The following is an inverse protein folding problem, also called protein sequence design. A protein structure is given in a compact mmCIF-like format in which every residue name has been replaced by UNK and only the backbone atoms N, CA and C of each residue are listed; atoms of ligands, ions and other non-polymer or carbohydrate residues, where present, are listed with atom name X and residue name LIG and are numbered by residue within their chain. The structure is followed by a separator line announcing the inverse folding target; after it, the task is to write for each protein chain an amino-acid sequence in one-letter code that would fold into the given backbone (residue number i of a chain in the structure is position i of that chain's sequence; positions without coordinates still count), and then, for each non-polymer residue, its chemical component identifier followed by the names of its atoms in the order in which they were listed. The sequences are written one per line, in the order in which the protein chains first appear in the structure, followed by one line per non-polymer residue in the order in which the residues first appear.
data_IF_596514632036
#
_entry.id   IF_596514632036
#
_cell.length_a   1.000
_cell.length_b   1.000
_cell.length_c   1.000
_cell.angle_alpha   90.00
_cell.angle_beta   90.00
_cell.angle_gamma   90.00
#
_symmetry.space_group_name_H-M   'P 1'
#
loop_
_entity.id
_entity.type
_entity.pdbx_description
1 polymer ?
#
# COMPACT_ATOMS: atom_id res chain seq x y z
N UNK A 1 13.96 -11.21 1.96
CA UNK A 1 13.26 -11.58 2.80
C UNK A 1 12.51 -12.54 3.72
N UNK A 2 12.58 -12.31 5.19
CA UNK A 2 11.91 -13.40 5.42
C UNK A 2 10.99 -12.79 6.80
N UNK A 3 9.15 -12.50 6.41
CA UNK A 3 8.49 -12.35 7.68
C UNK A 3 8.30 -13.45 8.37
N UNK A 4 8.25 -13.10 9.59
CA UNK A 4 7.89 -13.70 10.83
C UNK A 4 6.49 -14.40 10.85
N UNK A 5 5.94 -15.61 10.86
CA UNK A 5 4.77 -16.27 11.08
C UNK A 5 4.58 -16.49 12.27
N UNK A 6 3.68 -16.68 13.64
CA UNK A 6 3.39 -17.33 14.64
C UNK A 6 1.42 -17.07 14.39
N UNK A 7 1.38 -19.59 14.98
CA UNK A 7 0.11 -19.91 15.13
C UNK A 7 0.44 -20.14 17.13
N UNK A 8 -0.82 -18.94 17.30
CA UNK A 8 -1.02 -18.40 18.69
C UNK A 8 -2.62 -18.92 19.10
N UNK A 9 -2.17 -20.17 19.86
CA UNK A 9 -3.09 -20.62 20.90
C UNK A 9 -4.11 -19.48 21.63
N UNK A 10 -4.85 -18.60 21.66
CA UNK A 10 -5.83 -17.77 22.41
C UNK A 10 -7.23 -17.86 23.26
N UNK A 11 -7.16 -18.30 24.60
CA UNK A 11 -8.10 -18.39 25.62
C UNK A 11 -8.58 -17.26 25.97
N UNK A 12 -9.07 -16.81 25.95
CA UNK A 12 -10.13 -15.64 26.39
C UNK A 12 -10.63 -16.14 27.77
N UNK A 13 -10.03 -14.68 28.71
CA UNK A 13 -10.04 -14.83 30.59
C UNK A 13 -11.21 -14.15 30.57
N UNK A 14 -11.73 -13.40 29.60
CA UNK A 14 -13.22 -12.44 30.23
C UNK A 14 -14.29 -12.55 29.13
N UNK A 15 -15.22 -12.10 28.84
CA UNK A 15 -16.45 -12.43 27.88
C UNK A 15 -16.14 -11.95 26.51
N UNK A 16 -14.85 -11.41 26.27
CA UNK A 16 -14.35 -11.30 24.91
C UNK A 16 -14.43 -11.92 23.97
N UNK A 17 -15.10 -11.85 22.78
CA UNK A 17 -14.94 -12.50 21.65
C UNK A 17 -13.73 -12.55 20.72
N UNK A 18 -13.17 -13.92 19.94
CA UNK A 18 -12.12 -14.18 19.75
C UNK A 18 -11.41 -12.50 18.83
N UNK A 19 -12.93 -12.29 18.15
CA UNK A 19 -12.57 -11.39 17.09
C UNK A 19 -11.64 -10.02 17.50
N UNK A 20 -12.85 -9.73 19.04
CA UNK A 20 -11.87 -8.32 19.48
C UNK A 20 -10.12 -8.60 19.91
N UNK A 21 -9.68 -9.68 20.31
CA UNK A 21 -8.67 -9.77 20.24
C UNK A 21 -7.95 -9.85 19.37
N UNK A 22 -8.20 -10.54 18.20
CA UNK A 22 -7.51 -10.55 16.85
C UNK A 22 -7.85 -9.42 16.25
N UNK A 23 -8.40 -8.36 16.16
CA UNK A 23 -8.56 -7.14 16.14
C UNK A 23 -7.88 -6.08 17.36
N UNK A 24 -7.42 -6.30 18.82
CA UNK A 24 -6.33 -5.51 19.49
C UNK A 24 -5.23 -5.82 18.93
N UNK A 25 -4.77 -7.49 18.89
CA UNK A 25 -3.53 -7.97 17.91
C UNK A 25 -3.23 -7.17 16.57
N UNK A 26 -4.26 -7.10 16.08
CA UNK A 26 -3.95 -6.15 14.93
C UNK A 26 -3.51 -4.63 14.61
N UNK A 27 -3.89 -4.29 15.71
CA UNK A 27 -3.45 -2.69 16.38
C UNK A 27 -1.92 -2.63 17.23
N UNK A 28 -1.38 -4.06 17.12
CA UNK A 28 0.08 -4.05 17.74
C UNK A 28 1.40 -3.37 16.91
N UNK A 29 2.16 -2.50 16.97
CA UNK A 29 3.12 -2.29 16.13
C UNK A 29 3.75 -3.73 16.14
N UNK A 30 4.15 -3.95 15.01
CA UNK A 30 4.98 -4.89 13.79
C UNK A 30 4.00 -5.82 13.48
N UNK A 31 3.02 -5.85 14.18
CA UNK A 31 2.22 -7.02 13.68
C UNK A 31 1.19 -6.59 12.34
N UNK A 32 1.71 -7.16 11.29
CA UNK A 32 0.88 -6.96 9.84
C UNK A 32 -0.12 -7.30 9.69
N UNK A 33 -0.74 -8.83 9.89
CA UNK A 33 -2.13 -9.05 9.45
C UNK A 33 -2.29 -10.05 10.67
N UNK A 34 -3.63 -10.17 11.18
CA UNK A 34 -4.20 -11.72 11.83
C UNK A 34 -5.23 -12.17 11.88
N UNK A 35 -5.32 -13.53 11.77
CA UNK A 35 -6.44 -14.37 10.75
C UNK A 35 -6.69 -15.17 11.99
N UNK A 36 -8.21 -15.53 12.59
CA UNK A 36 -8.46 -16.78 13.14
C UNK A 36 -8.91 -17.87 12.42
N UNK A 37 -8.43 -18.89 12.61
CA UNK A 37 -8.51 -20.07 12.49
C UNK A 37 -9.38 -20.97 12.38
N UNK A 38 -10.28 -20.93 11.14
CA UNK A 38 -11.86 -21.89 11.39
C UNK A 38 -11.12 -23.26 12.02
N UNK A 39 -12.18 -23.71 13.12
CA UNK A 39 -12.39 -24.75 13.53
C UNK A 39 -12.33 -26.39 12.75
N UNK A 40 -13.09 -26.10 11.36
CA UNK A 40 -12.67 -27.29 10.37
C UNK A 40 -11.30 -27.49 9.86
N UNK A 41 -10.28 -27.02 10.38
CA UNK A 41 -9.26 -27.44 9.75
C UNK A 41 -7.92 -28.00 10.72
N UNK A 42 -8.76 -28.17 12.07
CA UNK A 42 -7.74 -28.63 13.03
C UNK A 42 -7.79 -30.06 13.66
N UNK A 43 -8.66 -31.12 12.58
CA UNK A 43 -8.77 -32.26 12.39
C UNK A 43 -7.64 -32.88 11.81
N UNK A 44 -6.37 -33.08 11.91
CA UNK A 44 -5.56 -33.52 11.74
C UNK A 44 -5.16 -34.55 13.06
N UNK A 45 -5.91 -35.97 12.99
CA UNK A 45 -5.05 -36.74 13.99
C UNK A 45 -5.35 -36.64 15.42
N UNK A 46 -6.71 -37.02 15.74
CA UNK A 46 -6.47 -38.55 16.85
C UNK A 46 -8.17 -38.79 16.96
N UNK A 47 -7.73 -40.37 16.18
CA UNK A 47 -9.25 -40.80 16.70
C UNK A 47 -9.08 -41.31 17.97
N UNK A 48 -10.40 -40.73 18.72
CA UNK A 48 -11.03 -42.15 19.84
C UNK A 48 -13.04 -41.72 20.55
N UNK A 49 -13.43 -42.01 19.81
CA UNK A 49 -15.11 -42.70 20.61
C UNK A 49 -15.67 -41.57 21.37
N UNK A 50 -16.62 -40.95 21.11
CA UNK A 50 -18.06 -40.86 21.83
C UNK A 50 -17.95 -40.11 23.53
N UNK A 51 -19.14 -39.56 23.71
CA UNK A 51 -19.89 -39.12 23.88
C UNK A 51 -20.62 -37.69 24.17
N UNK A 52 -21.88 -37.90 23.79
CA UNK A 52 -22.61 -36.26 24.21
C UNK A 52 -22.83 -36.21 25.62
N UNK A 53 -22.83 -35.03 25.92
CA UNK A 53 -22.95 -34.54 26.95
C UNK A 53 -22.82 -32.38 26.92
N UNK A 54 -23.94 -31.80 27.49
CA UNK A 54 -24.10 -30.38 27.27
C UNK A 54 -23.11 -29.95 28.39
N UNK A 55 -22.34 -29.16 28.47
CA UNK A 55 -21.60 -28.37 29.64
C UNK A 55 -21.25 -26.59 29.56
N UNK A 56 -21.58 -26.31 30.58
CA UNK A 56 -21.91 -24.44 30.60
C UNK A 56 -20.46 -24.32 30.07
N UNK A 57 -19.98 -23.04 28.81
CA UNK A 57 -19.44 -21.75 28.72
C UNK A 57 -17.90 -21.84 29.19
N UNK A 58 -16.98 -22.90 29.26
CA UNK A 58 -15.84 -22.66 29.26
C UNK A 58 -15.54 -22.15 27.56
N UNK A 59 -14.05 -20.85 27.82
CA UNK A 59 -13.98 -20.69 26.04
C UNK A 59 -13.28 -21.36 25.64
N UNK A 60 -13.64 -21.89 24.80
CA UNK A 60 -12.06 -22.71 24.03
C UNK A 60 -11.36 -21.89 23.44
N UNK A 61 -10.07 -22.42 23.55
CA UNK A 61 -8.70 -22.32 22.93
C UNK A 61 -9.01 -22.15 21.53
N UNK A 62 -8.96 -20.96 20.91
CA UNK A 62 -8.65 -20.93 19.51
C UNK A 62 -7.40 -20.39 18.81
N UNK A 63 -7.70 -20.99 17.54
CA UNK A 63 -5.82 -20.57 17.21
C UNK A 63 -6.08 -19.38 16.18
N UNK A 64 -5.20 -18.67 16.44
CA UNK A 64 -5.23 -17.38 15.33
C UNK A 64 -3.71 -17.19 14.57
N UNK A 65 -3.39 -16.88 13.31
CA UNK A 65 -2.67 -16.99 12.73
C UNK A 65 -2.19 -15.15 13.23
N UNK A 66 -0.52 -15.09 12.97
CA UNK A 66 -0.38 -13.64 13.47
C UNK A 66 1.47 -13.54 12.14
N UNK A 67 0.68 -12.58 11.09
CA UNK A 67 2.30 -12.29 10.65
C UNK A 67 2.72 -10.78 11.33
N UNK A 68 4.31 -10.61 11.13
CA UNK A 68 4.86 -9.44 11.18
C UNK A 68 5.80 -9.15 10.26
N UNK A 69 6.10 -7.77 10.69
CA UNK A 69 7.55 -7.18 10.17
C UNK A 69 8.71 -8.29 10.82
N UNK A 70 9.58 -7.88 10.24
CA UNK A 70 11.09 -8.05 10.60
C UNK A 70 11.53 -8.18 11.91
N UNK A 71 10.69 -6.72 12.52
CA UNK A 71 11.53 -5.94 14.20
C UNK A 71 10.30 -6.36 14.93
N UNK A 72 9.62 -7.83 14.59
CA UNK A 72 8.07 -7.82 15.61
C UNK A 72 8.94 -8.76 16.75
N UNK A 73 8.72 -8.21 17.90
CA UNK A 73 9.23 -8.90 19.34
C UNK A 73 7.37 -9.27 19.63
N UNK A 74 7.41 -10.60 19.20
CA UNK A 74 5.95 -11.00 20.11
C UNK A 74 5.94 -11.30 21.15
N UNK A 75 6.92 -11.34 22.03
CA UNK A 75 6.74 -11.26 23.96
C UNK A 75 6.51 -9.75 24.13
N UNK A 76 6.73 -8.80 23.58
CA UNK A 76 6.68 -6.99 23.82
C UNK A 76 5.26 -6.79 23.41
N UNK A 77 4.83 -7.67 21.98
CA UNK A 77 3.63 -7.28 21.61
C UNK A 77 2.50 -8.08 22.41
N UNK A 78 2.84 -9.19 22.97
CA UNK A 78 1.49 -9.33 23.88
C UNK A 78 1.72 -9.35 25.08
N UNK A 79 2.47 -8.43 25.62
CA UNK A 79 2.85 -8.01 27.26
C UNK A 79 1.42 -7.13 27.30
N UNK A 80 0.57 -6.52 26.77
CA UNK A 80 -0.95 -5.73 26.84
C UNK A 80 -1.45 -6.41 27.18
N UNK A 81 -1.49 -7.82 26.56
CA UNK A 81 -2.90 -8.78 26.10
C UNK A 81 -2.91 -9.54 27.94
N UNK A 82 -1.85 -9.86 28.03
CA UNK A 82 -1.48 -10.76 29.27
C UNK A 82 -1.47 -9.77 30.71
N UNK A 83 -0.58 -8.30 30.81
CA UNK A 83 -1.06 -7.63 31.54
C UNK A 83 -2.41 -7.17 32.41
N UNK A 84 -3.58 -7.04 31.01
CA UNK A 84 -4.76 -6.61 31.32
C UNK A 84 -5.52 -7.98 31.45
N UNK A 85 -4.83 -9.02 31.65
CA UNK A 85 -5.33 -10.34 31.88
C UNK A 85 -6.65 -10.68 30.89
N UNK A 86 -6.23 -10.28 29.62
CA UNK A 86 -7.44 -10.29 29.03
C UNK A 86 -7.28 -11.74 27.53
N UNK A 87 -6.70 -12.39 28.00
CA UNK A 87 -6.24 -14.09 27.01
C UNK A 87 -5.26 -14.30 28.03
N UNK A 88 -5.19 -15.92 27.99
CA UNK A 88 -4.08 -16.35 27.69
C UNK A 88 -3.62 -16.86 26.51
N UNK A 89 -2.62 -16.97 26.06
CA UNK A 89 -1.49 -16.44 25.08
C UNK A 89 -0.71 -17.99 25.08
N UNK A 90 -0.65 -18.76 24.29
CA UNK A 90 0.66 -19.97 23.91
C UNK A 90 0.60 -19.98 22.71
N UNK A 91 2.39 -19.69 22.48
CA UNK A 91 3.00 -19.97 20.44
C UNK A 91 2.50 -21.28 20.46
N UNK A 92 2.16 -21.99 19.17
CA UNK A 92 2.18 -23.34 18.83
C UNK A 92 3.14 -23.56 18.02
N UNK A 93 3.49 -22.45 17.07
CA UNK A 93 4.22 -22.64 15.94
C UNK A 93 4.69 -21.25 15.66
N UNK A 94 6.01 -21.52 14.89
CA UNK A 94 6.78 -19.95 14.90
C UNK A 94 7.53 -20.71 13.47
N UNK A 95 7.32 -19.72 12.15
CA UNK A 95 7.96 -19.80 10.80
C UNK A 95 8.05 -18.65 10.41
N UNK A 96 8.75 -18.58 8.87
CA UNK A 96 9.03 -17.42 8.26
C UNK A 96 8.58 -17.77 7.09
N UNK A 97 8.12 -16.62 6.27
CA UNK A 97 7.24 -16.44 5.09
C UNK A 97 8.07 -15.47 4.08
N UNK A 98 9.16 -16.21 2.67
CA UNK A 98 9.55 -15.74 1.68
C UNK A 98 8.84 -14.10 1.29
N UNK A 99 9.05 -13.27 1.48
CA UNK A 99 8.47 -12.05 0.68
C UNK A 99 9.58 -11.02 -0.20
N UNK A 100 9.38 -11.02 -1.45
CA UNK A 100 9.78 -10.58 -2.44
C UNK A 100 9.65 -8.78 -2.73
N UNK A 101 8.91 -8.38 -2.24
CA UNK A 101 8.54 -7.79 -3.11
C UNK A 101 8.98 -6.45 -1.77
N UNK A 102 9.34 -5.21 -1.87
CA UNK A 102 9.89 -4.17 -1.14
C UNK A 102 10.06 -3.08 -1.98
N UNK A 103 10.29 -2.09 -0.66
CA UNK A 103 11.08 -0.94 -1.54
C UNK A 103 12.48 -0.72 -0.39
N UNK A 104 13.23 -0.78 -1.88
CA UNK A 104 14.54 -0.34 -1.26
C UNK A 104 14.96 1.10 -1.76
N UNK A 105 16.12 1.53 -0.12
CA UNK A 105 16.56 3.22 -0.07
C UNK A 105 18.27 2.88 -0.41
N UNK A 106 18.55 2.71 -1.78
CA UNK A 106 20.14 2.88 -2.00
C UNK A 106 20.51 4.52 -1.83
N UNK A 107 21.72 4.34 -1.16
CA UNK A 107 22.87 5.70 -0.87
C UNK A 107 24.20 5.48 -2.42
N UNK A 108 24.18 6.19 -3.06
CA UNK A 108 25.09 6.46 -4.16
C UNK A 108 25.51 7.89 -4.25
N UNK A 109 27.53 7.54 -2.93
CA UNK A 109 27.40 8.93 -2.44
C UNK A 109 28.43 9.57 -3.58
N UNK A 110 28.44 9.24 -4.70
CA UNK A 110 29.37 9.35 -5.91
C UNK A 110 28.58 10.03 -7.06
N UNK A 111 26.97 10.18 -6.62
CA UNK A 111 26.56 10.63 -8.16
C UNK A 111 26.84 12.33 -7.84
N UNK A 112 27.48 12.98 -8.75
CA UNK A 112 27.86 14.13 -8.89
C UNK A 112 26.61 15.24 -9.32
N UNK A 113 25.88 14.42 -10.36
CA UNK A 113 25.03 15.29 -11.22
C UNK A 113 23.97 14.84 -11.27
N UNK A 114 22.38 15.04 -11.23
CA UNK A 114 21.15 14.20 -11.74
C UNK A 114 21.05 14.21 -13.18
N UNK A 115 21.63 14.75 -13.62
CA UNK A 115 21.30 14.68 -15.30
C UNK A 115 21.85 13.29 -15.74
N UNK A 116 23.17 13.35 -15.77
CA UNK A 116 24.13 12.14 -16.32
C UNK A 116 24.21 10.96 -15.30
N UNK A 117 24.65 10.78 -14.11
CA UNK A 117 25.24 10.34 -12.97
C UNK A 117 23.95 9.91 -12.55
N UNK A 118 22.85 10.11 -11.87
CA UNK A 118 21.72 10.03 -11.59
C UNK A 118 21.38 9.50 -12.48
N UNK A 119 20.86 9.73 -14.18
CA UNK A 119 20.14 8.96 -15.23
C UNK A 119 20.77 7.53 -15.40
N UNK A 120 22.36 7.78 -15.44
CA UNK A 120 22.76 6.40 -15.28
C UNK A 120 22.82 5.16 -14.58
N UNK A 121 22.71 5.61 -13.45
CA UNK A 121 21.94 5.10 -12.32
C UNK A 121 20.70 4.29 -11.94
N UNK A 122 19.58 5.49 -12.36
CA UNK A 122 18.53 4.73 -12.66
C UNK A 122 18.09 4.08 -13.53
N UNK A 123 19.35 4.48 -15.07
CA UNK A 123 18.98 3.23 -16.06
C UNK A 123 19.45 1.86 -15.73
N UNK A 124 20.44 1.79 -14.56
CA UNK A 124 21.11 0.59 -14.92
C UNK A 124 20.43 -0.38 -13.63
N UNK A 125 19.30 0.45 -12.77
CA UNK A 125 18.48 -0.19 -11.47
C UNK A 125 17.01 -0.74 -12.72
N UNK A 126 16.62 0.17 -13.53
CA UNK A 126 15.86 -0.34 -14.26
C UNK A 126 15.82 -1.54 -15.38
N UNK A 127 17.15 -1.75 -15.96
CA UNK A 127 16.86 -3.09 -16.18
C UNK A 127 16.86 -4.24 -15.12
N UNK A 128 17.10 -3.98 -13.98
CA UNK A 128 17.13 -5.48 -13.11
C UNK A 128 15.84 -6.05 -12.89
N UNK A 129 15.56 -7.33 -13.03
CA UNK A 129 14.40 -8.23 -12.91
C UNK A 129 13.77 -7.25 -11.44
N UNK A 130 12.22 -7.59 -12.27
CA UNK A 130 11.65 -7.67 -11.19
C UNK A 130 11.39 -6.00 -10.10
N UNK A 131 12.21 -5.14 -10.82
CA UNK A 131 12.09 -3.29 -10.45
C UNK A 131 10.74 -2.85 -11.22
N UNK A 132 10.07 -2.74 -10.38
CA UNK A 132 8.37 -1.93 -10.96
C UNK A 132 8.90 -0.60 -11.44
N UNK A 133 9.18 0.19 -10.02
CA UNK A 133 9.71 1.47 -10.10
C UNK A 133 10.56 2.39 -9.37
N UNK A 134 11.84 3.04 -10.10
CA UNK A 134 12.90 3.60 -9.79
C UNK A 134 12.49 5.07 -9.67
N UNK A 135 13.03 6.08 -8.55
CA UNK A 135 13.26 7.27 -8.19
C UNK A 135 14.29 7.39 -7.94
N UNK A 136 14.88 8.82 -8.66
CA UNK A 136 16.20 9.45 -7.96
C UNK A 136 15.43 10.92 -6.97
N UNK A 137 16.01 10.68 -5.66
CA UNK A 137 16.15 11.39 -4.68
C UNK A 137 17.28 12.67 -4.51
N UNK A 138 17.93 12.95 -5.64
CA UNK A 138 19.29 13.84 -5.48
C UNK A 138 19.61 14.58 -4.11
N UNK A 139 19.09 15.36 -3.95
CA UNK A 139 19.35 16.24 -3.08
C UNK A 139 20.29 14.88 -1.47
N UNK A 140 19.68 13.92 -1.98
CA UNK A 140 19.91 13.12 -0.19
C UNK A 140 20.91 11.88 -0.69
N UNK A 141 21.42 11.87 -2.15
CA UNK A 141 22.10 11.10 -3.05
C UNK A 141 21.53 9.74 -2.76
N UNK A 142 20.02 9.89 -2.86
CA UNK A 142 19.55 8.53 -2.60
C UNK A 142 18.38 8.10 -4.01
N UNK A 143 18.67 6.71 -4.20
CA UNK A 143 17.60 5.81 -4.77
C UNK A 143 16.80 5.18 -4.27
N UNK A 144 14.89 5.38 -4.64
CA UNK A 144 14.27 4.58 -4.10
C UNK A 144 14.00 3.95 -5.25
N UNK A 145 13.55 2.59 -4.38
CA UNK A 145 13.36 1.50 -5.44
C UNK A 145 12.55 0.34 -5.16
N UNK A 146 11.33 0.20 -6.14
CA UNK A 146 10.35 -0.40 -5.67
C UNK A 146 9.96 -1.74 -6.51
N UNK A 147 9.47 -2.68 -6.24
CA UNK A 147 9.53 -4.20 -6.75
C UNK A 147 9.64 -5.86 -6.00
N UNK A 148 9.28 -6.73 -6.81
CA UNK A 148 10.15 -7.74 -6.70
C UNK A 148 11.69 -8.08 -6.73
N UNK A 149 12.46 -7.33 -6.47
CA UNK A 149 13.75 -7.26 -6.17
C UNK A 149 14.54 -7.76 -5.50
N UNK A 150 15.46 -8.75 -6.38
CA UNK A 150 16.62 -9.11 -5.21
C UNK A 150 17.85 -7.66 -5.04
N UNK A 151 18.11 -7.00 -3.84
CA UNK A 151 18.87 -6.48 -3.50
C UNK A 151 20.53 -6.42 -4.09
N UNK A 152 20.93 -7.93 -3.76
CA UNK A 152 22.31 -7.80 -4.39
C UNK A 152 22.32 -7.57 -5.98
N UNK A 153 21.55 -8.29 -6.70
CA UNK A 153 21.38 -7.94 -8.21
C UNK A 153 21.33 -6.39 -8.40
N UNK A 154 20.51 -5.83 -7.82
CA UNK A 154 20.67 -4.28 -7.70
C UNK A 154 21.52 -3.38 -7.23
N UNK A 155 22.66 -4.32 -6.41
CA UNK A 155 23.53 -2.97 -6.18
C UNK A 155 24.91 -3.23 -7.00
N UNK A 156 24.94 -4.75 -7.59
CA UNK A 156 25.82 -5.29 -8.57
C UNK A 156 25.56 -4.74 -9.72
N UNK A 157 24.20 -4.16 -10.00
CA UNK A 157 23.82 -3.28 -11.50
C UNK A 157 24.53 -2.20 -11.02
N UNK A 158 24.69 -1.25 -9.80
CA UNK A 158 24.98 0.18 -9.97
C UNK A 158 26.73 -0.06 -9.75
N UNK A 159 27.40 -0.72 -9.23
CA UNK A 159 28.58 -1.20 -9.16
C UNK A 159 28.95 -1.24 -10.55
N UNK A 160 28.30 -2.24 -11.39
CA UNK A 160 28.98 -2.55 -12.92
C UNK A 160 29.10 -1.15 -13.90
N UNK A 161 28.30 0.15 -13.53
CA UNK A 161 28.43 1.39 -14.30
C UNK A 161 29.36 2.28 -13.26
N UNK A 162 29.70 1.53 -12.48
CA UNK A 162 31.14 2.48 -11.69
C UNK A 162 30.51 3.17 -10.68
N UNK A 163 29.67 3.12 -9.70
CA UNK A 163 29.49 3.55 -8.65
C UNK A 163 29.09 2.73 -7.18
N UNK A 164 29.41 3.03 -6.21
CA UNK A 164 29.33 2.51 -4.99
C UNK A 164 28.12 2.80 -4.49
N UNK A 165 27.37 1.32 -3.91
CA UNK A 165 26.00 2.23 -3.35
C UNK A 165 25.84 1.10 -2.10
N UNK A 166 25.34 1.81 -1.09
CA UNK A 166 24.90 1.47 0.12
C UNK A 166 23.25 1.25 1.02
N UNK A 167 23.41 0.33 1.18
CA UNK A 167 21.30 0.01 1.78
C UNK A 167 21.04 0.73 2.61
N UNK A 168 20.45 1.99 2.50
CA UNK A 168 19.68 2.68 3.67
C UNK A 168 18.49 2.18 4.33
N UNK A 169 17.99 1.53 3.75
CA UNK A 169 16.78 0.93 4.57
C UNK A 169 15.80 -0.03 3.13
N UNK A 170 15.34 -1.09 3.57
CA UNK A 170 14.42 -2.26 3.28
C UNK A 170 13.20 -2.13 3.58
N UNK A 171 12.18 -2.16 3.34
CA UNK A 171 10.49 -1.97 3.77
C UNK A 171 9.78 -3.15 3.11
N UNK A 172 9.43 -3.64 3.50
CA UNK A 172 8.38 -4.91 2.80
C UNK A 172 7.41 -4.01 2.22
N UNK A 173 6.77 -3.95 1.02
CA UNK A 173 5.42 -3.74 0.75
C UNK A 173 4.58 -5.13 0.55
N UNK A 174 3.19 -4.45 1.04
CA UNK A 174 1.98 -5.50 0.54
C UNK A 174 1.78 -5.13 -1.29
N UNK A 175 0.90 -6.36 -1.20
CA UNK A 175 0.81 -5.83 -3.01
C UNK A 175 -0.43 -5.66 -2.94
N UNK A 176 -1.13 -4.83 -3.89
CA UNK A 176 -2.56 -4.10 -4.46
C UNK A 176 -2.89 -4.99 -4.93
N UNK A 177 -4.21 -5.74 -4.95
CA UNK A 177 -5.28 -6.49 -5.69
C UNK A 177 -6.25 -5.90 -6.38
N UNK A 178 -6.58 -5.36 -7.25
CA UNK A 178 -7.81 -4.87 -7.53
C UNK A 178 -8.52 -5.84 -8.71
N UNK A 179 -10.16 -6.12 -8.22
CA UNK A 179 -10.76 -7.48 -8.77
C UNK A 179 -11.95 -6.66 -8.99
N UNK A 180 -12.82 -6.80 -10.84
CA UNK A 180 -14.11 -6.71 -10.65
C UNK A 180 -14.96 -7.61 -9.94
N UNK A 181 -16.21 -7.87 -9.61
CA UNK A 181 -16.60 -8.63 -8.91
C UNK A 181 -18.23 -8.75 -9.80
N UNK A 182 -18.92 -10.35 -10.30
CA UNK A 182 -20.21 -10.28 -11.33
C UNK A 182 -21.38 -9.67 -10.09
N UNK A 183 -21.89 -9.75 -8.80
CA UNK A 183 -22.54 -9.75 -8.45
C UNK A 183 -22.50 -9.14 -7.11
N UNK A 184 -21.63 -7.80 -6.65
CA UNK A 184 -21.31 -6.69 -5.61
C UNK A 184 -22.23 -5.68 -5.36
N UNK A 185 -24.03 -6.17 -5.66
CA UNK A 185 -25.05 -5.42 -5.59
C UNK A 185 -25.67 -4.79 -4.72
N UNK A 186 -25.29 -5.80 -3.56
CA UNK A 186 -25.40 -5.70 -2.13
C UNK A 186 -24.64 -5.56 -0.78
N UNK A 187 -24.64 -4.91 -0.44
CA UNK A 187 -23.47 -4.41 0.77
C UNK A 187 -23.89 -5.68 1.97
N UNK A 188 -24.98 -5.59 2.14
CA UNK A 188 -25.85 -6.17 3.52
C UNK A 188 -25.25 -7.38 3.79
N UNK A 189 -25.90 -8.31 3.05
CA UNK A 189 -25.58 -10.05 2.87
C UNK A 189 -24.67 -10.38 2.37
N UNK A 190 -24.51 -10.42 0.93
CA UNK A 190 -23.89 -10.90 -0.27
C UNK A 190 -22.28 -9.86 0.05
N UNK A 191 -21.97 -8.83 -0.23
CA UNK A 191 -20.87 -7.98 0.41
C UNK A 191 -20.21 -8.61 1.76
N UNK A 192 -21.25 -8.44 2.71
CA UNK A 192 -20.18 -8.97 4.04
C UNK A 192 -19.64 -10.78 4.12
N UNK A 193 -20.21 -11.40 3.63
CA UNK A 193 -20.07 -13.16 3.02
C UNK A 193 -18.87 -13.27 2.21
N UNK A 194 -18.47 -11.83 1.35
CA UNK A 194 -17.28 -12.00 0.56
C UNK A 194 -16.18 -11.65 1.43
N UNK A 195 -16.30 -10.81 2.17
CA UNK A 195 -15.55 -9.46 3.04
C UNK A 195 -15.20 -10.37 3.66
N UNK A 196 -15.66 -11.40 4.90
CA UNK A 196 -15.58 -11.98 5.54
C UNK A 196 -14.26 -13.22 5.19
N UNK A 197 -15.00 -13.91 4.01
CA UNK A 197 -13.88 -14.99 3.29
C UNK A 197 -13.08 -14.13 3.33
N UNK A 198 -12.54 -12.93 2.43
CA UNK A 198 -11.36 -12.20 1.90
C UNK A 198 -10.61 -12.15 3.20
N UNK A 199 -11.09 -11.58 4.40
CA UNK A 199 -10.43 -11.08 5.49
C UNK A 199 -9.93 -12.26 6.53
N UNK A 200 -10.31 -13.18 6.11
CA UNK A 200 -10.26 -14.45 6.50
C UNK A 200 -8.59 -15.14 6.14
N UNK A 201 -8.15 -14.47 4.87
CA UNK A 201 -6.95 -15.15 4.16
C UNK A 201 -5.62 -14.64 4.41
N UNK A 202 -5.33 -15.48 4.99
CA UNK A 202 -3.96 -15.64 5.35
C UNK A 202 -2.97 -14.68 4.54
N UNK A 203 -2.53 -13.30 5.47
CA UNK A 203 -1.58 -12.13 5.05
C UNK A 203 -2.22 -11.25 4.27
N UNK A 204 -3.90 -10.67 4.01
CA UNK A 204 -4.67 -9.64 3.86
C UNK A 204 -4.74 -8.97 4.86
N UNK A 205 -4.02 -7.74 4.40
CA UNK A 205 -4.11 -7.04 5.50
C UNK A 205 -4.91 -5.94 5.26
N UNK A 206 -5.89 -5.41 4.44
CA UNK A 206 -6.88 -4.77 4.31
C UNK A 206 -7.37 -5.11 2.98
N UNK A 207 -9.12 -4.77 2.95
CA UNK A 207 -9.68 -4.75 2.08
C UNK A 207 -10.95 -3.16 2.34
N UNK A 208 -11.33 -3.31 0.87
CA UNK A 208 -12.13 -1.94 0.38
C UNK A 208 -13.49 -2.69 -0.81
N UNK A 209 -14.40 -2.85 -0.26
CA UNK A 209 -15.51 -3.04 -1.20
C UNK A 209 -16.06 -1.85 -1.68
N UNK A 210 -16.22 -1.89 -3.47
CA UNK A 210 -16.57 -0.85 -3.67
C UNK A 210 -18.14 -1.10 -4.52
N UNK A 211 -18.83 -1.09 -3.74
CA UNK A 211 -20.12 -1.58 -4.25
C UNK A 211 -20.38 -0.85 -5.74
N UNK A 212 -20.47 0.46 -5.86
CA UNK A 212 -20.99 1.38 -7.08
C UNK A 212 -20.15 0.99 -8.57
N UNK A 213 -18.95 0.47 -8.30
CA UNK A 213 -18.20 0.04 -9.41
C UNK A 213 -18.22 -1.59 -9.49
N UNK A 214 -18.66 -2.09 -8.19
CA UNK A 214 -18.72 -3.95 -8.35
C UNK A 214 -17.02 -4.12 -8.68
N UNK A 215 -16.74 -3.10 -7.30
CA UNK A 215 -14.91 -3.50 -7.47
C UNK A 215 -14.63 -4.36 -5.46
N UNK A 216 -13.35 -4.78 -5.93
CA UNK A 216 -13.18 -5.21 -4.62
C UNK A 216 -10.99 -4.63 -4.52
N UNK A 217 -11.12 -4.01 -3.41
CA UNK A 217 -9.79 -3.80 -3.20
C UNK A 217 -9.13 -4.79 -2.17
N UNK A 218 -8.06 -5.45 -2.55
CA UNK A 218 -7.36 -5.76 -1.63
C UNK A 218 -5.61 -5.43 -1.32
N UNK A 219 -5.40 -5.42 -0.46
CA UNK A 219 -3.65 -5.05 0.24
C UNK A 219 -3.09 -6.16 1.17
N UNK A 220 -2.87 -6.67 0.66
CA UNK A 220 -1.98 -8.49 1.11
C UNK A 220 -0.42 -8.48 0.86
N UNK A 221 0.11 -9.33 1.92
CA UNK A 221 1.08 -10.01 2.06
C UNK A 221 1.40 -11.25 1.17
N UNK A 222 0.54 -11.21 -0.30
CA UNK A 222 0.45 -12.67 -1.08
C UNK A 222 1.42 -12.37 -2.08
N UNK A 223 1.82 -13.71 -2.67
CA UNK A 223 2.53 -14.06 -3.68
C UNK A 223 1.69 -13.94 -5.00
N UNK A 224 1.11 -13.57 -5.14
CA UNK A 224 0.03 -13.78 -5.92
C UNK A 224 -1.56 -13.88 -5.60
N UNK A 225 -2.52 -13.29 -6.44
CA UNK A 225 -4.13 -13.30 -6.73
C UNK A 225 -4.75 -14.50 -6.39
N UNK A 226 -4.19 -16.01 -6.69
CA UNK A 226 -5.20 -17.09 -6.80
C UNK A 226 -5.60 -17.42 -5.28
N UNK A 227 -4.79 -17.07 -4.57
CA UNK A 227 -5.80 -17.54 -3.36
C UNK A 227 -7.02 -16.74 -2.86
N UNK A 228 -7.37 -15.69 -3.29
CA UNK A 228 -8.19 -14.95 -3.19
C UNK A 228 -9.22 -14.85 -4.08
N UNK A 229 -8.92 -15.24 -5.17
CA UNK A 229 -10.11 -15.78 -6.42
C UNK A 229 -10.64 -17.25 -6.32
N UNK A 230 -9.95 -17.92 -5.37
CA UNK A 230 -10.32 -19.41 -5.11
C UNK A 230 -11.42 -18.94 -3.81
N UNK A 231 -11.13 -17.99 -2.88
CA UNK A 231 -11.74 -17.87 -1.42
C UNK A 231 -13.00 -16.83 -2.00
N UNK A 232 -12.91 -16.12 -2.85
CA UNK A 232 -14.08 -15.89 -3.29
C UNK A 232 -15.13 -16.96 -3.95
N UNK A 233 -14.52 -17.61 -4.70
CA UNK A 233 -15.75 -18.55 -5.80
C UNK A 233 -16.23 -19.53 -4.56
N UNK A 234 -15.36 -20.28 -3.59
CA UNK A 234 -16.06 -20.89 -2.22
C UNK A 234 -17.64 -20.27 -1.60
N UNK A 235 -17.75 -19.19 -1.88
CA UNK A 235 -18.69 -18.09 -1.26
C UNK A 235 -19.84 -17.99 -2.22
N UNK A 236 -18.89 -18.28 -3.53
CA UNK A 236 -19.94 -17.88 -5.17
C UNK A 236 -19.42 -16.90 -5.67
N UNK A 237 -18.91 -16.55 -5.59
CA UNK A 237 -18.64 -14.82 -6.72
C UNK A 237 -17.15 -15.30 -7.44
N UNK A 238 -17.38 -14.69 -8.11
CA UNK A 238 -16.18 -14.73 -9.31
C UNK A 238 -15.99 -13.85 -9.46
N UNK A 239 -14.22 -13.40 -9.44
CA UNK A 239 -13.59 -12.54 -9.37
C UNK A 239 -12.40 -12.21 -10.39
N UNK A 240 -12.65 -11.06 -11.39
CA UNK A 240 -11.71 -11.09 -12.59
C UNK A 240 -10.90 -10.35 -11.51
N UNK A 241 -9.34 -10.10 -11.63
CA UNK A 241 -8.21 -9.75 -11.38
C UNK A 241 -7.85 -8.13 -12.23
N UNK A 242 -7.74 -6.78 -12.31
CA UNK A 242 -7.71 -6.16 -13.22
C UNK A 242 -6.28 -5.66 -12.99
N UNK A 243 -5.54 -5.67 -14.28
CA UNK A 243 -4.05 -4.82 -14.39
C UNK A 243 -3.91 -3.97 -13.85
N UNK A 244 -2.61 -3.35 -13.28
CA UNK A 244 -2.10 -2.11 -12.96
C UNK A 244 -2.17 -0.76 -13.63
N UNK A 245 -2.22 -1.08 -14.86
CA UNK A 245 -2.67 -0.32 -16.25
C UNK A 245 -4.30 0.37 -15.93
N UNK A 246 -4.76 -0.42 -15.61
CA UNK A 246 -6.54 -0.15 -15.57
C UNK A 246 -7.26 0.21 -14.20
N UNK A 247 -6.03 1.19 -13.11
CA UNK A 247 -6.19 1.50 -12.08
C UNK A 247 -6.55 2.99 -11.92
N UNK A 248 -6.31 3.81 -13.58
CA UNK A 248 -6.40 5.39 -13.89
C UNK A 248 -5.51 6.11 -12.59
N UNK A 249 -4.66 5.41 -12.22
CA UNK A 249 -3.23 6.13 -11.40
C UNK A 249 -2.39 5.99 -13.00
N UNK A 250 -2.26 7.53 -12.75
CA UNK A 250 -0.97 7.85 -13.73
C UNK A 250 0.44 6.72 -13.59
N UNK A 251 1.25 5.91 -14.42
CA UNK A 251 2.23 5.80 -13.92
C UNK A 251 2.71 6.89 -14.42
N UNK A 252 3.23 6.99 -13.45
CA UNK A 252 4.78 8.57 -13.73
C UNK A 252 5.59 7.58 -14.36
N UNK A 253 4.84 7.98 -15.84
CA UNK A 253 6.16 7.76 -17.06
C UNK A 253 7.19 8.41 -16.88
N UNK A 254 8.18 7.73 -16.99
CA UNK A 254 9.43 8.07 -16.67
C UNK A 254 9.91 9.35 -17.58
N UNK A 255 10.45 11.03 -17.98
CA UNK A 255 10.13 11.19 -18.61
C UNK A 255 11.15 10.58 -20.30
N UNK A 256 10.37 11.02 -21.46
CA UNK A 256 10.60 10.08 -22.68
C UNK A 256 12.29 9.74 -22.61
N UNK A 257 12.85 8.90 -23.27
CA UNK A 257 13.79 8.28 -23.50
C UNK A 257 14.25 9.46 -24.55
N UNK A 258 15.24 10.00 -24.71
CA UNK A 258 16.15 10.85 -25.56
C UNK A 258 15.97 10.50 -26.62
N UNK A 259 15.19 11.54 -27.59
CA UNK A 259 15.15 11.69 -28.93
C UNK A 259 16.33 13.11 -29.49
N UNK A 260 17.69 12.40 -30.01
CA UNK A 260 18.54 13.25 -30.68
C UNK A 260 17.69 14.29 -31.35
N UNK A 261 18.30 15.78 -31.41
CA UNK A 261 18.62 16.82 -32.52
C UNK A 261 17.48 17.80 -32.26
N UNK A 262 17.09 18.73 -31.81
CA UNK A 262 17.45 20.08 -32.47
C UNK A 262 17.83 21.28 -31.60
N UNK A 263 17.95 22.22 -31.67
CA UNK A 263 17.93 23.81 -30.84
C UNK A 263 17.30 24.37 -31.35
N UNK A 264 15.76 24.80 -30.78
CA UNK A 264 14.53 25.30 -31.35
C UNK A 264 14.73 26.63 -30.54
N UNK A 265 14.90 27.42 -31.13
CA UNK A 265 14.61 28.81 -30.66
C UNK A 265 13.28 29.19 -29.84
N UNK A 266 13.55 30.12 -28.33
CA UNK A 266 12.50 30.45 -27.99
C UNK A 266 11.24 31.47 -28.64
N UNK A 267 10.44 31.03 -29.56
CA UNK A 267 9.35 31.65 -30.36
C UNK A 267 7.86 30.83 -30.66
N UNK A 268 7.16 31.14 -29.48
CA UNK A 268 5.58 31.17 -29.81
C UNK A 268 5.15 30.17 -28.70
N UNK A 269 4.82 30.26 -27.61
CA UNK A 269 3.62 29.68 -26.64
C UNK A 269 2.26 30.08 -27.36
N UNK A 270 1.92 29.22 -28.02
CA UNK A 270 0.79 29.34 -28.83
C UNK A 270 -0.36 29.24 -27.27
N UNK A 271 -0.78 30.67 -26.92
CA UNK A 271 -1.94 30.69 -25.86
C UNK A 271 -3.05 29.77 -26.44
N UNK A 272 -2.80 28.68 -25.64
CA UNK A 272 -4.54 28.02 -25.48
C UNK A 272 -5.51 28.21 -25.12
N UNK A 273 -6.74 28.77 -24.94
CA UNK A 273 -7.98 29.08 -24.62
C UNK A 273 -8.38 27.91 -23.72
N UNK A 274 -7.98 28.13 -22.63
CA UNK A 274 -8.71 26.93 -21.48
C UNK A 274 -10.30 27.30 -21.60
N UNK A 275 -11.36 26.47 -22.78
CA UNK A 275 -12.34 26.57 -22.26
C UNK A 275 -13.19 25.24 -21.74
N UNK A 276 -13.81 25.17 -20.09
CA UNK A 276 -14.18 23.70 -19.98
C UNK A 276 -14.73 22.67 -20.41
N UNK A 277 -15.76 23.11 -21.41
CA UNK A 277 -16.27 22.65 -22.36
C UNK A 277 -15.60 21.85 -24.06
N UNK A 278 -14.41 22.49 -23.88
CA UNK A 278 -13.46 21.63 -25.22
C UNK A 278 -11.86 21.13 -25.11
N UNK A 279 -11.87 21.23 -23.68
CA UNK A 279 -10.12 20.80 -23.67
C UNK A 279 -10.46 19.21 -23.39
N UNK A 280 -10.34 18.36 -24.20
CA UNK A 280 -10.33 17.08 -23.75
C UNK A 280 -8.97 16.02 -23.05
N UNK A 281 -7.75 16.95 -22.96
CA UNK A 281 -7.15 16.14 -21.51
C UNK A 281 -7.02 16.63 -20.29
N UNK A 282 -7.53 15.12 -19.80
CA UNK A 282 -6.82 15.34 -18.64
C UNK A 282 -5.64 14.69 -18.36
N UNK A 283 -5.18 15.66 -17.70
CA UNK A 283 -3.68 16.79 -17.31
C UNK A 283 -3.46 18.03 -17.77
N UNK A 284 -4.72 19.00 -18.21
CA UNK A 284 -4.53 19.74 -18.58
C UNK A 284 -4.01 21.04 -16.46
N UNK A 285 -2.86 21.67 -16.31
CA UNK A 285 -2.25 21.97 -15.60
C UNK A 285 -3.64 23.27 -14.88
N UNK A 286 -4.56 23.52 -15.40
CA UNK A 286 -5.54 24.46 -14.51
C UNK A 286 -6.46 23.61 -13.99
N UNK A 287 -7.11 22.61 -14.53
CA UNK A 287 -8.31 21.26 -14.04
C UNK A 287 -7.77 20.66 -12.96
N UNK A 288 -5.90 20.21 -13.12
CA UNK A 288 -5.93 19.42 -12.21
C UNK A 288 -5.41 20.72 -10.95
N UNK A 289 -5.46 21.94 -10.99
CA UNK A 289 -5.29 22.30 -9.75
C UNK A 289 -6.51 22.83 -9.22
N UNK A 290 -7.36 22.75 -10.58
CA UNK A 290 -9.19 23.38 -9.89
C UNK A 290 -9.66 21.90 -9.04
N UNK A 291 -9.30 20.73 -9.40
CA UNK A 291 -9.66 19.62 -8.76
C UNK A 291 -9.14 19.40 -7.37
N UNK A 292 -7.70 19.79 -7.73
CA UNK A 292 -7.17 19.65 -6.13
C UNK A 292 -7.76 20.39 -5.17
N UNK A 293 -8.06 22.04 -5.69
CA UNK A 293 -8.64 23.31 -4.92
C UNK A 293 -9.70 22.38 -4.28
N UNK A 294 -10.94 22.02 -5.42
CA UNK A 294 -12.32 21.64 -5.16
C UNK A 294 -12.35 20.42 -3.90
N UNK A 295 -11.29 19.81 -4.50
CA UNK A 295 -11.38 18.53 -3.41
C UNK A 295 -10.64 19.04 -2.39
N UNK A 296 -9.86 19.52 -1.61
CA UNK A 296 -9.13 20.35 -0.30
C UNK A 296 -10.14 20.70 0.47
N UNK A 297 -10.45 21.84 -0.20
CA UNK A 297 -11.76 22.51 0.34
C UNK A 297 -13.14 21.38 0.92
N UNK A 298 -13.47 20.53 0.04
CA UNK A 298 -14.52 20.03 0.21
C UNK A 298 -13.93 18.85 2.04
N UNK A 299 -12.79 19.14 1.93
CA UNK A 299 -12.46 18.29 3.27
C UNK A 299 -11.73 19.25 4.34
N UNK A 300 -11.81 20.32 3.93
CA UNK A 300 -12.15 21.15 5.22
C UNK A 300 -10.27 21.50 5.31
N UNK A 301 -9.46 21.70 4.29
CA UNK A 301 -7.93 21.83 4.37
C UNK A 301 -7.75 23.31 3.34
N UNK A 302 -7.00 24.09 4.42
CA UNK A 302 -6.36 25.59 3.82
C UNK A 302 -5.42 24.57 2.67
N UNK A 303 -5.42 25.53 1.28
CA UNK A 303 -4.44 25.48 0.48
C UNK A 303 -3.77 26.55 0.37
N UNK A 304 -2.47 26.49 0.62
CA UNK A 304 -1.65 27.42 0.51
C UNK A 304 -1.24 27.83 -0.71
N UNK A 305 -1.83 29.17 -1.59
CA UNK A 305 -1.68 29.18 -2.97
C UNK A 305 -2.11 30.53 -3.19
N UNK A 306 -2.17 31.52 -4.01
CA UNK A 306 -2.65 32.87 -4.89
C UNK A 306 -3.49 32.27 -5.96
N UNK A 307 -4.75 32.14 -6.01
CA UNK A 307 -5.51 31.91 -7.22
C UNK A 307 -5.14 33.14 -8.19
N UNK A 308 -4.76 34.20 -8.16
CA UNK A 308 -4.69 35.35 -9.12
C UNK A 308 -3.75 35.50 -10.07
N UNK A 309 -2.90 34.46 -9.90
CA UNK A 309 -1.79 34.13 -10.89
C UNK A 309 -1.92 33.51 -12.22
N UNK A 310 -3.46 33.02 -11.77
CA UNK A 310 -4.42 32.23 -13.17
C UNK A 310 -5.57 32.49 -13.57
N UNK A 311 -6.25 34.11 -12.77
CA UNK A 311 -7.09 34.74 -12.90
C UNK A 311 -8.32 34.31 -12.04
N UNK A 312 -8.25 34.01 -10.51
CA UNK A 312 -8.90 33.46 -9.86
C UNK A 312 -9.35 34.37 -8.35
N UNK A 313 -9.91 34.50 -7.46
CA UNK A 313 -9.96 35.54 -6.74
C UNK A 313 -8.79 34.77 -5.77
N UNK A 314 -8.23 35.99 -4.62
CA UNK A 314 -7.12 36.29 -3.48
C UNK A 314 -7.97 35.60 -2.41
N UNK A 315 -6.82 33.72 -2.29
CA UNK A 315 -7.62 32.81 -1.08
C UNK A 315 -6.49 32.95 -0.37
N UNK A 316 -5.47 33.47 -0.06
CA UNK A 316 -4.19 34.09 1.13
C UNK A 316 -4.27 34.25 2.40
N UNK A 317 -5.40 35.21 2.21
CA UNK A 317 -5.59 35.47 3.57
C UNK A 317 -4.64 37.15 4.39
N UNK A 318 -4.98 37.65 5.44
CA UNK A 318 -4.15 38.61 5.50
C UNK A 318 -2.51 38.91 5.73
N UNK A 319 -1.59 37.53 5.74
CA UNK A 319 -0.57 37.49 5.79
C UNK A 319 0.09 37.00 4.31
N UNK A 320 -0.47 37.64 3.45
CA UNK A 320 0.02 37.17 1.95
C UNK A 320 1.13 37.66 1.99
N UNK A 321 1.99 36.68 0.72
CA UNK A 321 3.28 37.85 0.65
C UNK A 321 3.72 37.24 -0.76
N UNK A 322 2.94 37.12 -1.79
CA UNK A 322 2.86 37.07 -2.89
C UNK A 322 3.62 38.01 -3.81
N UNK A 323 4.36 38.15 -4.57
CA UNK A 323 4.90 39.06 -5.29
C UNK A 323 4.06 39.50 -6.55
N UNK A 324 3.40 40.53 -6.69
CA UNK A 324 2.93 41.16 -7.73
C UNK A 324 1.16 40.83 -6.97
N UNK A 325 0.76 41.26 -5.59
CA UNK A 325 -0.68 40.60 -5.18
C UNK A 325 -1.27 42.19 -5.65
N UNK A 326 -2.23 42.49 -6.32
CA UNK A 326 -2.93 43.75 -6.54
C UNK A 326 -3.41 44.08 -5.03
N UNK A 327 -3.81 43.45 -4.16
CA UNK A 327 -4.23 43.52 -2.48
C UNK A 327 -3.75 43.65 -1.90
N UNK A 328 -2.58 42.63 -1.56
CA UNK A 328 -1.57 42.80 -0.41
C UNK A 328 -0.48 43.47 -0.57
N UNK A 329 -0.03 43.04 -1.79
CA UNK A 329 1.46 43.78 -2.55
C UNK A 329 1.33 44.59 -3.56
N UNK A 330 0.46 45.62 -3.85
CA UNK A 330 0.07 46.30 -5.36
C UNK A 330 1.69 46.86 -5.69
N UNK A 331 2.07 46.05 -6.57
CA UNK A 331 3.01 47.01 -6.95
C UNK A 331 3.01 47.94 -8.30
N UNK A 332 3.63 49.25 -7.07
CA UNK A 332 2.98 50.35 -8.15
C UNK A 332 4.05 50.81 -9.86
#
# INVERSE_FOLDING_TARGET
MLLPRFVLQIKPCSSLEINTIAAMLGTMPGIRSVHPIPEKSAQVSSSDTKTAGENEGTPSARLVTVRGDQSLDLEMALAPLRSLQLAEVNVIEQSSTPWTRKEVVLHVPDMMCPGNCGSSVLNAVRTVEGVEAVRLRFENRQVVIRGDLDVDAVQTAVTDIGFDSTIHSEVPLPRRYRFRVSDLSDVGLTGAKLKDALISLEGVENLVLLPDRVEVLVIAMLLGSAPLVEAAKCVGYEMLELSEESWGIPMEIAPPRGSSNRAASPSMREYHECDMNICPQNGCPRYMTTVAHTAALAVGWAVPGCGMSSGGECTCGDSCKCEGCPEHNPTS
#
